data_IF_463911621102
#
_entry.id   IF_463911621102
#
_cell.length_a   1.000
_cell.length_b   1.000
_cell.length_c   1.000
_cell.angle_alpha   90.00
_cell.angle_beta   90.00
_cell.angle_gamma   90.00
#
_symmetry.space_group_name_H-M   'P 1'
#
loop_
_entity.id
_entity.type
_entity.pdbx_description
1 polymer ?
#
# COMPACT_ATOMS: atom_id res chain seq x y z
N UNK A 1 -77.88 21.89 -22.19
CA UNK A 1 -77.81 23.22 -21.38
C UNK A 1 -77.36 22.47 -20.45
N UNK A 2 -75.72 22.38 -20.01
CA UNK A 2 -74.96 22.57 -18.68
C UNK A 2 -75.66 22.31 -17.62
N UNK A 3 -74.85 21.33 -16.05
CA UNK A 3 -73.82 21.40 -16.15
C UNK A 3 -73.89 19.77 -15.19
N UNK A 4 -72.92 18.75 -15.50
CA UNK A 4 -72.60 17.87 -14.54
C UNK A 4 -71.51 18.30 -13.37
N UNK A 5 -72.06 17.92 -12.24
CA UNK A 5 -71.23 18.28 -11.06
C UNK A 5 -70.29 17.36 -10.60
N UNK A 6 -68.41 17.73 -10.70
CA UNK A 6 -67.52 17.06 -10.26
C UNK A 6 -67.19 17.29 -8.98
N UNK A 7 -67.83 16.09 -8.05
CA UNK A 7 -67.09 15.99 -6.79
C UNK A 7 -65.39 15.94 -6.58
N UNK A 8 -64.57 16.55 -6.33
CA UNK A 8 -62.97 16.31 -6.49
C UNK A 8 -63.37 15.92 -4.60
N UNK A 9 -62.76 14.61 -4.98
CA UNK A 9 -62.31 13.59 -3.68
C UNK A 9 -60.67 14.47 -3.44
N UNK A 10 -60.17 15.20 -2.23
CA UNK A 10 -59.32 15.51 -1.97
C UNK A 10 -58.35 14.07 -1.14
N UNK A 11 -57.61 13.56 -1.37
CA UNK A 11 -56.57 13.21 -1.05
C UNK A 11 -55.37 13.32 -0.04
N UNK A 12 -55.39 13.33 0.84
CA UNK A 12 -54.18 13.94 1.89
C UNK A 12 -53.55 13.13 1.29
N UNK A 13 -52.34 13.52 0.55
CA UNK A 13 -51.05 12.54 0.15
C UNK A 13 -50.00 12.73 1.68
N UNK A 14 -49.92 12.49 3.38
CA UNK A 14 -48.43 11.94 3.98
C UNK A 14 -47.55 11.82 3.09
N UNK A 15 -46.66 13.06 3.08
CA UNK A 15 -45.25 13.05 2.41
C UNK A 15 -44.23 12.90 3.59
N UNK A 16 -44.27 11.28 3.76
CA UNK A 16 -42.71 11.03 5.09
C UNK A 16 -41.63 11.04 4.32
N UNK A 17 -41.30 12.28 4.85
CA UNK A 17 -39.84 13.03 4.06
C UNK A 17 -38.78 11.81 4.99
N UNK A 18 -38.31 10.73 4.65
CA UNK A 18 -37.00 9.77 4.62
C UNK A 18 -35.72 11.23 4.77
N UNK A 19 -35.77 11.59 5.75
CA UNK A 19 -34.33 12.02 6.05
C UNK A 19 -32.82 10.92 5.84
N UNK A 20 -32.75 10.82 5.25
CA UNK A 20 -31.46 9.43 4.69
C UNK A 20 -30.10 10.68 5.33
N UNK A 21 -29.91 9.78 6.25
CA UNK A 21 -28.43 9.85 7.40
C UNK A 21 -27.67 10.09 6.14
N UNK A 22 -27.14 11.00 5.75
CA UNK A 22 -25.92 10.99 5.42
C UNK A 22 -25.31 11.11 6.23
N UNK A 23 -24.35 10.17 6.34
CA UNK A 23 -22.94 9.97 7.35
C UNK A 23 -21.79 10.29 6.47
N UNK A 24 -21.54 11.81 7.06
CA UNK A 24 -20.42 12.73 6.62
C UNK A 24 -19.39 11.94 6.63
N UNK A 25 -18.87 11.74 5.45
CA UNK A 25 -17.52 10.80 5.26
C UNK A 25 -16.64 11.92 5.83
N UNK A 26 -16.03 11.72 7.52
CA UNK A 26 -14.98 12.12 8.07
C UNK A 26 -13.87 12.16 7.31
N UNK A 27 -13.53 14.08 7.28
CA UNK A 27 -12.16 14.20 6.63
C UNK A 27 -11.05 13.74 7.07
N UNK A 28 -10.54 12.62 6.12
CA UNK A 28 -8.98 12.13 6.04
C UNK A 28 -8.22 12.49 7.82
N UNK A 29 -8.31 12.41 8.65
CA UNK A 29 -7.33 12.81 9.80
C UNK A 29 -5.86 14.05 8.95
N UNK A 30 -5.12 14.44 9.23
CA UNK A 30 -3.77 14.78 9.46
C UNK A 30 -3.06 13.87 8.95
N UNK A 31 -2.15 13.37 8.10
CA UNK A 31 -0.90 12.55 7.40
C UNK A 31 0.07 12.88 8.54
N UNK A 32 0.22 11.78 9.24
CA UNK A 32 1.85 11.62 10.10
C UNK A 32 2.87 11.32 9.10
N UNK A 33 3.67 11.83 9.41
CA UNK A 33 5.06 11.14 9.19
C UNK A 33 6.20 11.38 9.99
N UNK A 34 6.10 10.98 10.80
CA UNK A 34 6.75 11.42 12.00
C UNK A 34 6.05 10.83 13.36
N UNK A 35 7.19 9.51 13.70
CA UNK A 35 6.80 8.52 15.08
C UNK A 35 5.96 9.60 16.25
N UNK A 36 6.82 10.75 16.32
CA UNK A 36 6.29 11.19 17.52
C UNK A 36 5.00 12.21 17.36
N UNK A 37 4.47 12.11 16.37
CA UNK A 37 3.38 12.41 16.43
C UNK A 37 2.12 11.88 15.88
N UNK A 38 2.08 10.12 15.78
CA UNK A 38 1.48 9.35 15.94
C UNK A 38 0.55 9.38 17.04
N UNK A 39 -1.07 8.58 17.20
CA UNK A 39 -1.54 8.58 18.22
C UNK A 39 -1.10 7.12 18.79
N UNK A 40 -2.21 6.87 20.13
CA UNK A 40 -2.03 5.88 20.75
C UNK A 40 -1.93 3.90 19.67
N UNK A 41 -3.37 4.49 18.98
CA UNK A 41 -3.37 3.20 17.85
C UNK A 41 -2.29 2.62 17.20
N UNK A 42 -0.97 3.63 16.97
CA UNK A 42 0.09 3.27 15.95
C UNK A 42 1.17 2.29 17.33
N UNK A 43 0.99 2.71 18.14
CA UNK A 43 1.24 1.84 19.01
C UNK A 43 0.82 0.15 19.21
N UNK A 44 0.06 -0.18 18.90
CA UNK A 44 -0.57 -1.63 18.82
C UNK A 44 -0.68 -1.80 17.20
N UNK A 45 -0.79 -1.32 16.23
CA UNK A 45 -0.60 -1.64 15.12
C UNK A 45 0.53 -2.62 14.59
N UNK A 46 0.62 -3.05 13.71
CA UNK A 46 1.38 -3.43 13.06
C UNK A 46 1.55 -5.36 12.97
N UNK A 47 2.84 -5.70 13.04
CA UNK A 47 2.95 -7.52 12.59
C UNK A 47 3.16 -8.15 14.03
N UNK A 48 2.58 -8.85 14.16
CA UNK A 48 2.98 -10.70 15.37
C UNK A 48 3.06 -11.43 14.62
N UNK A 49 3.59 -12.48 15.24
CA UNK A 49 4.34 -13.87 14.93
C UNK A 49 4.32 -14.71 16.35
N UNK A 50 4.32 -16.15 15.78
CA UNK A 50 4.22 -16.83 17.07
C UNK A 50 4.10 -18.20 16.45
N UNK A 51 4.02 -19.11 17.80
CA UNK A 51 2.88 -19.95 16.71
C UNK A 51 1.49 -20.14 17.79
N UNK A 52 0.43 -21.22 17.34
CA UNK A 52 -0.70 -21.39 17.59
C UNK A 52 -1.27 -22.87 17.56
N UNK A 53 -2.02 -23.16 18.90
CA UNK A 53 -2.83 -24.45 18.37
C UNK A 53 -3.60 -23.88 17.09
N UNK A 54 -3.68 -25.54 17.26
CA UNK A 54 -5.29 -25.81 15.79
C UNK A 54 -6.58 -26.36 16.24
N UNK A 55 -7.74 -25.66 16.07
CA UNK A 55 -8.57 -25.60 17.18
C UNK A 55 -8.97 -27.45 17.02
N UNK A 56 -9.26 -28.09 18.23
CA UNK A 56 -9.53 -29.34 18.41
C UNK A 56 -8.48 -30.13 18.18
N UNK A 57 -7.17 -30.14 18.25
CA UNK A 57 -5.98 -30.61 18.26
C UNK A 57 -4.98 -30.11 18.99
N UNK A 58 -3.95 -31.07 19.60
CA UNK A 58 -2.67 -30.80 20.07
C UNK A 58 -1.36 -30.72 19.70
N UNK A 59 -1.55 -30.00 18.20
CA UNK A 59 -0.68 -29.88 17.52
C UNK A 59 -0.24 -28.15 17.21
N UNK A 60 0.47 -27.89 17.33
CA UNK A 60 0.65 -25.86 16.66
C UNK A 60 1.22 -26.16 15.36
N UNK A 61 1.00 -24.91 15.08
CA UNK A 61 1.60 -24.30 14.18
C UNK A 61 2.08 -22.67 13.78
N UNK A 62 2.81 -22.35 12.78
CA UNK A 62 3.30 -21.14 12.58
C UNK A 62 2.43 -20.54 12.73
N UNK A 63 2.25 -18.90 13.38
CA UNK A 63 1.37 -17.92 12.29
C UNK A 63 1.62 -16.15 12.69
N UNK A 64 1.02 -15.62 11.91
CA UNK A 64 0.97 -14.51 12.07
C UNK A 64 0.10 -13.74 11.94
N UNK A 65 0.10 -12.30 12.51
CA UNK A 65 -1.12 -11.35 12.29
C UNK A 65 -0.65 -10.22 11.29
N UNK A 66 -1.19 -9.29 10.85
CA UNK A 66 -1.03 -7.91 10.33
C UNK A 66 -2.47 -7.09 10.70
N UNK A 67 -1.93 -6.56 11.93
CA UNK A 67 -3.28 -5.45 12.72
C UNK A 67 -2.92 -3.99 12.11
N UNK A 68 -4.13 -3.57 11.71
CA UNK A 68 -4.31 -2.20 10.94
C UNK A 68 -4.99 -1.24 11.96
N UNK A 69 -4.73 -0.31 12.55
CA UNK A 69 -5.22 0.86 12.68
C UNK A 69 -6.33 1.76 11.75
N UNK A 70 -7.58 1.60 12.08
CA UNK A 70 -8.74 2.04 10.66
C UNK A 70 -8.59 3.84 11.47
N UNK A 71 -8.37 4.39 12.46
CA UNK A 71 -8.30 5.82 13.38
C UNK A 71 -9.73 5.68 14.29
N UNK A 72 -9.44 6.09 15.42
CA UNK A 72 -10.15 6.60 16.70
C UNK A 72 -10.58 5.14 17.20
N UNK A 73 -9.21 4.65 17.72
CA UNK A 73 -9.83 3.29 18.36
C UNK A 73 -10.08 2.33 17.63
N UNK A 74 -10.72 2.02 15.80
CA UNK A 74 -11.53 0.99 15.47
C UNK A 74 -9.91 0.72 14.56
N UNK A 75 -9.89 -1.04 14.71
CA UNK A 75 -9.14 -1.62 14.40
C UNK A 75 -9.51 -3.27 12.91
N UNK A 76 -8.84 -3.81 12.29
CA UNK A 76 -8.81 -4.98 11.80
C UNK A 76 -7.87 -5.43 12.01
N UNK A 77 -7.74 -6.85 11.45
CA UNK A 77 -6.39 -7.65 11.30
C UNK A 77 -6.87 -8.87 10.84
N UNK A 78 -5.51 -9.51 10.25
CA UNK A 78 -5.68 -10.61 9.25
C UNK A 78 -4.54 -11.58 10.08
N UNK A 79 -5.19 -12.46 10.08
CA UNK A 79 -4.56 -14.02 10.85
C UNK A 79 -4.29 -14.69 9.32
N UNK A 80 -3.03 -15.24 9.92
CA UNK A 80 -2.36 -15.52 8.49
C UNK A 80 -1.47 -17.25 8.91
N UNK A 81 -1.81 -18.05 8.03
CA UNK A 81 -1.26 -19.44 8.93
C UNK A 81 0.22 -19.57 7.74
N UNK A 82 1.24 -20.04 8.93
CA UNK A 82 2.43 -20.73 8.14
C UNK A 82 3.39 -19.35 8.47
N UNK A 83 2.88 -18.19 8.67
CA UNK A 83 3.59 -17.20 8.76
C UNK A 83 2.90 -15.65 7.93
N UNK A 84 4.09 -14.77 8.10
CA UNK A 84 3.97 -13.77 7.57
C UNK A 84 4.34 -13.00 5.87
N UNK A 85 3.76 -12.58 5.05
CA UNK A 85 4.03 -12.37 3.54
C UNK A 85 5.52 -12.44 3.50
N UNK A 86 6.22 -13.03 2.83
CA UNK A 86 7.52 -13.26 2.41
C UNK A 86 8.24 -14.11 3.52
N UNK A 87 7.74 -14.14 4.49
CA UNK A 87 7.99 -15.04 5.69
C UNK A 87 7.66 -16.28 6.14
N UNK A 88 7.13 -17.52 5.46
CA UNK A 88 6.60 -18.06 5.90
C UNK A 88 4.63 -18.09 5.53
N UNK A 89 4.14 -17.55 5.42
CA UNK A 89 3.14 -17.52 4.81
C UNK A 89 2.36 -18.17 3.26
N UNK A 90 1.24 -19.38 4.29
CA UNK A 90 1.31 -20.50 3.18
C UNK A 90 0.40 -20.25 2.03
N UNK A 91 0.14 -18.88 2.12
CA UNK A 91 -0.57 -18.23 0.71
C UNK A 91 -2.73 -18.80 1.25
N UNK A 92 -2.85 -19.59 2.17
CA UNK A 92 -4.09 -19.87 2.61
C UNK A 92 -4.59 -18.82 3.06
N UNK A 93 -6.21 -19.12 2.77
CA UNK A 93 -7.13 -17.71 3.13
C UNK A 93 -7.17 -16.96 4.62
N UNK A 94 -6.90 -16.49 4.49
CA UNK A 94 -6.74 -15.11 5.86
C UNK A 94 -7.83 -15.41 6.89
N UNK A 95 -8.18 -15.29 7.76
CA UNK A 95 -8.95 -15.40 8.61
C UNK A 95 -9.31 -13.55 9.43
N UNK A 96 -10.54 -12.70 9.13
CA UNK A 96 -10.12 -11.46 9.18
C UNK A 96 -10.88 -11.35 10.61
N UNK A 97 -10.54 -10.23 11.24
CA UNK A 97 -11.15 -9.86 12.91
C UNK A 97 -11.27 -8.49 12.22
N UNK A 98 -12.36 -7.97 13.13
CA UNK A 98 -12.65 -6.64 13.38
C UNK A 98 -12.97 -6.30 14.50
N UNK A 99 -12.64 -5.22 15.18
CA UNK A 99 -13.01 -4.14 16.35
C UNK A 99 -12.26 -3.04 16.68
N UNK A 100 -12.40 -3.01 18.25
CA UNK A 100 -12.14 -1.84 18.61
C UNK A 100 -10.79 -1.77 19.99
N UNK A 101 -10.67 -0.63 20.50
CA UNK A 101 -9.87 -0.19 21.91
C UNK A 101 -10.67 -0.15 22.89
N UNK A 102 -10.44 -0.70 23.67
CA UNK A 102 -11.72 -1.08 25.25
C UNK A 102 -10.36 -0.63 26.36
N UNK A 103 -10.28 0.53 26.19
CA UNK A 103 -8.87 1.55 27.56
C UNK A 103 -7.84 0.72 26.98
N UNK A 104 -6.48 0.12 27.57
CA UNK A 104 -5.09 -0.12 27.08
C UNK A 104 -5.05 -1.51 26.22
N UNK A 105 -6.50 -1.97 25.83
CA UNK A 105 -6.77 -3.63 25.54
C UNK A 105 -7.55 -3.45 24.04
N UNK A 106 -7.06 -3.73 23.03
CA UNK A 106 -8.00 -3.70 21.88
C UNK A 106 -8.60 -5.08 21.40
N UNK A 107 -9.89 -5.77 21.42
CA UNK A 107 -10.61 -6.65 21.47
C UNK A 107 -10.88 -6.47 19.73
N UNK A 108 -10.75 -7.62 19.23
CA UNK A 108 -11.13 -8.34 17.80
C UNK A 108 -11.47 -9.39 17.84
N UNK A 109 -12.94 -9.67 16.82
CA UNK A 109 -13.71 -11.08 16.78
C UNK A 109 -13.68 -11.01 15.17
N UNK A 110 -13.16 -12.41 14.64
CA UNK A 110 -13.67 -12.80 13.43
C UNK A 110 -14.06 -14.44 13.08
N UNK A 111 -14.85 -15.08 12.34
CA UNK A 111 -15.22 -16.26 12.73
C UNK A 111 -15.21 -16.49 14.28
N UNK A 112 -14.46 -17.75 14.25
CA UNK A 112 -14.29 -18.33 15.63
C UNK A 112 -13.64 -18.03 16.90
N UNK A 113 -12.45 -16.84 15.95
CA UNK A 113 -11.36 -16.51 16.67
C UNK A 113 -11.68 -15.42 17.52
N UNK A 114 -11.32 -15.07 18.91
CA UNK A 114 -11.12 -13.74 19.40
C UNK A 114 -10.37 -13.60 19.54
N UNK A 115 -9.78 -11.97 19.59
CA UNK A 115 -8.11 -11.74 19.79
C UNK A 115 -8.15 -9.96 20.81
N UNK A 116 -7.12 -10.31 21.74
CA UNK A 116 -7.10 -9.32 22.35
C UNK A 116 -5.49 -8.98 22.47
N UNK A 117 -5.54 -7.96 22.39
CA UNK A 117 -4.12 -6.77 21.64
C UNK A 117 -4.04 -6.10 23.26
N UNK A 118 -2.61 -6.26 23.50
CA UNK A 118 -2.04 -5.12 24.60
C UNK A 118 -0.56 -4.89 24.73
N UNK A 119 -0.03 -4.19 24.02
CA UNK A 119 0.83 -3.55 24.14
C UNK A 119 1.96 -4.45 22.79
N UNK A 120 2.63 -5.59 22.92
CA UNK A 120 3.29 -6.28 22.09
C UNK A 120 3.60 -7.61 22.38
N UNK A 121 1.91 -8.16 22.60
CA UNK A 121 1.01 -8.95 22.61
C UNK A 121 0.12 -9.05 22.09
N UNK A 122 -0.39 -10.14 21.61
CA UNK A 122 -1.68 -10.76 20.56
C UNK A 122 -2.22 -11.87 21.37
N UNK A 123 -2.76 -12.14 22.05
CA UNK A 123 -3.56 -13.32 22.76
C UNK A 123 -4.98 -13.85 22.07
N UNK A 124 -5.00 -15.16 21.31
CA UNK A 124 -5.64 -15.30 20.36
C UNK A 124 -6.95 -16.53 20.97
N UNK A 125 -7.61 -16.38 21.39
CA UNK A 125 -8.89 -17.78 21.49
C UNK A 125 -9.91 -18.18 20.63
N UNK A 126 -10.70 -19.34 21.05
CA UNK A 126 -11.38 -19.61 20.16
C UNK A 126 -12.49 -20.30 20.81
N UNK A 127 -13.68 -20.13 21.50
CA UNK A 127 -14.77 -20.74 22.07
C UNK A 127 -14.33 -20.95 23.73
N UNK A 128 -13.22 -20.03 23.85
CA UNK A 128 -12.86 -19.77 25.47
C UNK A 128 -11.55 -20.75 25.49
N UNK A 129 -10.98 -21.30 24.51
CA UNK A 129 -9.79 -22.09 24.34
C UNK A 129 -8.44 -21.12 24.11
N UNK A 130 -7.81 -20.90 24.71
CA UNK A 130 -6.20 -20.43 24.01
C UNK A 130 -5.91 -20.58 23.59
N UNK A 131 -5.42 -20.28 22.10
CA UNK A 131 -4.84 -20.54 21.28
C UNK A 131 -3.25 -20.58 21.19
N UNK A 132 -2.89 -19.48 21.87
CA UNK A 132 -1.48 -18.94 22.02
C UNK A 132 -1.47 -17.57 22.03
N UNK A 133 0.07 -17.04 21.95
CA UNK A 133 -0.08 -15.69 22.32
C UNK A 133 1.42 -15.02 20.96
N UNK A 134 1.17 -14.14 19.79
CA UNK A 134 1.92 -14.14 19.22
C UNK A 134 2.80 -12.85 19.81
N UNK A 135 3.75 -12.62 18.97
CA UNK A 135 4.73 -11.47 20.36
C UNK A 135 4.94 -10.66 18.68
N UNK A 136 4.56 -9.27 18.79
CA UNK A 136 4.70 -7.84 17.97
C UNK A 136 6.42 -8.20 17.42
N UNK A 137 6.31 -7.95 16.17
CA UNK A 137 7.90 -7.94 15.13
C UNK A 137 7.86 -7.11 14.31
N UNK A 138 8.87 -6.23 14.05
CA UNK A 138 8.98 -5.04 13.46
C UNK A 138 10.34 -6.02 12.46
N UNK A 139 9.87 -5.71 10.95
CA UNK A 139 10.80 -6.13 9.69
C UNK A 139 11.12 -4.68 8.74
N UNK A 140 12.61 -5.04 8.98
CA UNK A 140 13.24 -3.94 7.70
C UNK A 140 13.71 -4.71 6.45
N UNK A 141 13.22 -3.90 5.64
CA UNK A 141 13.93 -4.48 3.75
C UNK A 141 15.07 -5.32 4.40
N UNK A 142 15.60 -6.04 3.05
CA UNK A 142 17.13 -6.46 3.58
C UNK A 142 17.70 -5.85 2.27
N UNK A 143 16.94 -4.89 1.79
CA UNK A 143 17.72 -4.31 0.76
C UNK A 143 17.53 -2.72 1.24
N UNK A 144 16.81 -2.11 2.23
CA UNK A 144 16.51 -1.37 3.33
C UNK A 144 18.66 -0.35 3.18
N UNK A 145 18.47 1.12 2.94
CA UNK A 145 19.95 1.37 3.19
C UNK A 145 21.45 0.82 2.02
N UNK A 146 20.96 -0.25 1.12
CA UNK A 146 22.06 -0.64 -0.17
C UNK A 146 22.94 0.73 -0.39
N UNK A 147 24.03 0.83 -0.43
CA UNK A 147 24.77 1.55 -0.62
C UNK A 147 24.53 1.23 -2.52
N UNK A 148 24.86 2.45 -3.49
CA UNK A 148 25.32 2.24 -4.76
C UNK A 148 26.09 1.60 -5.13
N UNK A 149 25.75 0.44 -6.29
CA UNK A 149 27.04 -0.64 -6.59
C UNK A 149 28.08 0.67 -7.67
N UNK A 150 28.76 -0.04 -7.69
CA UNK A 150 29.79 0.35 -8.52
C UNK A 150 29.33 0.68 -9.78
N UNK A 151 29.81 2.22 -10.35
CA UNK A 151 29.20 2.84 -11.76
C UNK A 151 27.67 2.69 -11.95
N UNK A 152 26.85 2.85 -10.45
CA UNK A 152 25.37 3.19 -10.60
C UNK A 152 25.71 5.10 -10.53
N UNK A 153 24.73 5.51 -11.45
CA UNK A 153 24.02 6.84 -11.22
C UNK A 153 23.47 7.52 -10.24
N UNK A 154 24.08 7.40 -8.81
CA UNK A 154 23.48 8.32 -7.81
C UNK A 154 22.67 9.60 -7.73
N UNK A 155 21.32 8.94 -7.47
CA UNK A 155 20.28 10.25 -8.27
C UNK A 155 19.81 10.95 -6.99
N UNK A 156 19.74 10.91 -5.76
CA UNK A 156 19.54 10.89 -4.52
C UNK A 156 20.00 10.40 -3.52
N UNK A 157 20.57 10.73 -2.91
CA UNK A 157 21.27 10.39 -1.51
C UNK A 157 20.93 11.27 -0.05
N UNK A 158 20.47 12.50 -0.23
CA UNK A 158 19.74 13.36 0.71
C UNK A 158 20.62 14.84 0.98
N UNK A 159 22.22 14.84 -0.21
CA UNK A 159 22.40 16.03 0.17
C UNK A 159 22.10 17.27 -0.76
N UNK A 160 21.31 16.75 -2.31
CA UNK A 160 21.00 17.77 -3.08
C UNK A 160 19.82 16.92 -3.86
N UNK A 161 19.17 18.22 -4.71
CA UNK A 161 18.09 17.57 -5.64
C UNK A 161 18.81 17.75 -7.28
N UNK A 162 19.57 17.85 -7.31
CA UNK A 162 20.23 18.41 -8.66
C UNK A 162 19.67 17.75 -10.02
N UNK A 163 19.62 16.63 -9.39
CA UNK A 163 18.78 15.53 -10.71
C UNK A 163 17.68 15.31 -10.81
N UNK A 164 16.66 16.23 -10.76
CA UNK A 164 15.07 16.44 -10.34
C UNK A 164 14.72 17.92 -11.17
N UNK A 165 13.78 18.15 -11.50
CA UNK A 165 12.75 18.64 -11.77
C UNK A 165 11.69 18.86 -10.51
N UNK A 166 11.56 20.36 -10.15
CA UNK A 166 10.39 20.66 -9.07
C UNK A 166 10.68 19.86 -7.81
N UNK A 167 11.77 19.40 -7.51
CA UNK A 167 11.87 18.91 -6.34
C UNK A 167 12.14 19.92 -5.05
N UNK A 168 11.63 18.82 -4.17
CA UNK A 168 11.62 19.87 -2.51
C UNK A 168 12.47 18.59 -1.71
N UNK A 169 12.68 19.15 -0.83
CA UNK A 169 13.62 18.26 0.49
C UNK A 169 13.39 18.66 1.71
N UNK A 170 12.54 17.75 2.17
CA UNK A 170 12.66 18.54 3.97
C UNK A 170 13.38 17.27 5.21
N UNK A 171 14.56 17.69 5.46
CA UNK A 171 15.20 16.98 6.81
C UNK A 171 16.01 15.73 6.01
N UNK A 172 16.28 15.98 4.31
CA UNK A 172 17.12 15.03 3.55
C UNK A 172 16.95 13.66 3.04
N UNK A 173 15.16 14.14 3.17
CA UNK A 173 14.35 13.41 2.50
C UNK A 173 13.59 14.14 1.17
N UNK A 174 13.45 13.81 0.08
CA UNK A 174 12.93 14.20 -1.08
C UNK A 174 11.71 13.71 -1.12
N UNK A 175 10.54 14.78 -1.04
CA UNK A 175 9.68 14.45 -1.17
C UNK A 175 8.52 14.30 -2.68
N UNK A 176 6.92 13.92 -2.81
CA UNK A 176 6.56 13.62 -3.97
C UNK A 176 6.46 14.76 -4.75
N UNK A 177 6.33 14.59 -6.32
CA UNK A 177 6.07 15.77 -6.74
C UNK A 177 7.27 16.14 -8.05
N UNK A 178 8.26 15.15 -8.17
CA UNK A 178 9.57 15.38 -8.49
C UNK A 178 9.60 14.28 -10.04
N UNK A 179 10.55 15.15 -10.82
CA UNK A 179 10.85 14.17 -12.27
C UNK A 179 12.33 14.03 -12.47
N UNK A 180 12.87 13.53 -12.98
CA UNK A 180 13.83 12.95 -13.25
C UNK A 180 14.10 13.68 -14.15
N UNK A 181 15.65 15.29 -14.05
CA UNK A 181 16.06 15.43 -15.29
C UNK A 181 16.68 14.09 -16.43
N UNK A 182 17.90 13.47 -15.99
CA UNK A 182 18.43 12.45 -17.11
C UNK A 182 17.69 11.43 -17.35
N UNK A 183 17.55 10.93 -18.66
CA UNK A 183 16.14 9.72 -19.50
C UNK A 183 17.04 8.76 -19.28
N UNK A 184 16.78 7.82 -19.24
CA UNK A 184 17.13 6.26 -18.92
C UNK A 184 16.52 5.56 -19.81
N UNK A 185 17.06 4.62 -20.53
CA UNK A 185 15.94 3.46 -22.08
C UNK A 185 16.08 2.92 -20.69
N UNK A 186 16.82 1.64 -20.92
CA UNK A 186 16.72 0.52 -19.95
C UNK A 186 17.62 0.57 -18.74
N UNK A 187 17.43 -0.14 -17.47
CA UNK A 187 17.37 0.34 -16.17
C UNK A 187 17.71 -0.48 -15.08
N UNK A 188 18.13 -0.50 -14.54
CA UNK A 188 18.28 -1.50 -12.52
C UNK A 188 17.88 -0.16 -11.88
N UNK A 189 16.66 0.13 -11.30
CA UNK A 189 16.73 1.35 -10.33
C UNK A 189 16.71 0.91 -8.97
N UNK A 190 17.11 1.28 -8.34
CA UNK A 190 16.72 1.40 -6.61
C UNK A 190 15.99 2.37 -6.01
N UNK A 191 15.09 2.12 -4.99
CA UNK A 191 14.21 3.40 -4.52
C UNK A 191 13.90 3.00 -2.92
N UNK A 192 13.86 3.82 -2.38
CA UNK A 192 13.62 3.48 -1.33
C UNK A 192 12.71 4.50 -0.70
N UNK A 193 10.87 4.13 -0.27
CA UNK A 193 10.55 5.18 0.19
C UNK A 193 9.51 4.52 1.60
N UNK A 194 8.71 5.83 1.90
CA UNK A 194 7.74 5.41 3.16
C UNK A 194 6.85 6.39 3.51
N UNK A 195 5.94 5.65 3.67
CA UNK A 195 4.44 5.86 3.30
C UNK A 195 3.68 6.75 4.64
N UNK A 196 2.75 7.21 5.08
CA UNK A 196 2.77 8.19 5.80
C UNK A 196 1.44 7.32 6.79
N UNK A 197 1.40 7.43 8.09
CA UNK A 197 0.54 7.03 9.20
C UNK A 197 -0.79 7.77 8.83
N UNK A 198 -1.92 7.48 8.01
CA UNK A 198 -3.11 8.11 7.94
C UNK A 198 -4.70 6.82 7.86
N UNK A 199 -4.88 7.10 9.17
CA UNK A 199 -5.44 5.71 9.65
C UNK A 199 -6.88 5.59 9.66
N UNK A 200 -7.29 6.98 9.51
CA UNK A 200 -8.77 7.24 8.81
C UNK A 200 -8.81 7.32 7.19
N UNK A 201 -7.74 7.39 6.66
CA UNK A 201 -8.31 6.64 5.30
C UNK A 201 -8.03 5.66 4.72
N UNK A 202 -8.55 5.48 3.48
CA UNK A 202 -8.77 4.13 2.61
C UNK A 202 -8.60 4.25 1.18
N UNK A 203 -8.41 3.16 0.66
CA UNK A 203 -8.08 3.21 -1.11
C UNK A 203 -7.07 3.88 -0.93
N UNK A 204 -7.38 4.68 -2.30
CA UNK A 204 -6.38 5.47 -2.81
C UNK A 204 -6.13 6.81 -2.76
N UNK A 205 -6.77 7.36 -1.45
CA UNK A 205 -5.87 8.34 -0.41
C UNK A 205 -5.59 8.27 0.59
N UNK A 206 -4.98 6.71 0.93
CA UNK A 206 -4.27 6.11 2.20
C UNK A 206 -2.94 6.08 1.54
N UNK A 207 -2.21 7.03 1.71
CA UNK A 207 -0.80 7.27 1.66
C UNK A 207 0.14 6.61 0.07
N UNK A 208 -0.88 7.38 -0.81
CA UNK A 208 -0.82 7.29 -2.43
C UNK A 208 -0.03 8.16 -3.15
N UNK A 209 1.04 7.56 -3.76
CA UNK A 209 1.84 7.77 -4.62
C UNK A 209 2.47 7.30 -5.91
N UNK A 210 3.72 7.08 -6.57
CA UNK A 210 3.84 5.97 -7.49
C UNK A 210 5.07 6.36 -8.37
N UNK A 211 5.28 4.95 -8.68
CA UNK A 211 6.81 5.44 -9.45
C UNK A 211 6.53 5.20 -10.61
N UNK A 212 6.26 6.14 -11.72
CA UNK A 212 6.26 6.38 -13.36
C UNK A 212 7.42 6.52 -14.05
N UNK A 213 7.65 5.16 -14.54
CA UNK A 213 8.68 5.02 -15.48
C UNK A 213 8.11 5.41 -16.81
N UNK A 214 9.41 6.42 -17.14
CA UNK A 214 9.35 6.96 -18.42
C UNK A 214 8.18 8.07 -18.68
N UNK A 215 7.37 8.00 -17.77
CA UNK A 215 6.38 8.62 -17.32
C UNK A 215 4.88 8.27 -17.79
N UNK A 216 5.21 7.17 -17.75
CA UNK A 216 4.19 6.15 -18.95
C UNK A 216 3.16 5.12 -17.99
N UNK A 217 4.82 4.13 -16.99
CA UNK A 217 4.50 3.08 -16.47
C UNK A 217 4.59 3.21 -14.98
N UNK A 218 3.47 3.23 -14.12
CA UNK A 218 3.36 3.10 -12.69
C UNK A 218 3.29 1.73 -11.62
N UNK A 219 4.61 1.79 -11.14
CA UNK A 219 4.45 0.98 -9.97
C UNK A 219 3.72 1.78 -9.37
N UNK A 220 2.95 1.07 -8.56
CA UNK A 220 2.13 1.76 -7.70
C UNK A 220 2.83 1.87 -5.89
N UNK A 221 2.90 3.46 -5.45
CA UNK A 221 3.03 3.63 -4.09
C UNK A 221 1.70 4.18 -3.46
N UNK A 222 1.65 2.88 -2.47
CA UNK A 222 0.42 2.97 -1.21
C UNK A 222 0.11 2.73 0.26
N UNK A 223 0.06 2.98 0.80
CA UNK A 223 0.38 2.47 2.03
C UNK A 223 -1.25 0.85 2.05
N UNK A 224 -0.64 0.11 1.56
CA UNK A 224 -1.13 -1.44 1.82
C UNK A 224 -1.15 -2.31 2.62
N UNK A 225 -0.39 -1.98 3.40
CA UNK A 225 -0.89 -3.22 4.72
C UNK A 225 -1.49 -3.71 4.79
N UNK A 226 -1.13 -4.67 5.27
CA UNK A 226 -2.81 -5.75 5.56
C UNK A 226 -3.99 -5.90 4.28
N UNK A 227 -3.46 -5.20 3.55
CA UNK A 227 -4.82 -5.76 2.43
C UNK A 227 -3.81 -6.98 1.43
N UNK A 228 -4.47 -7.11 0.16
CA UNK A 228 -4.42 -8.31 -0.26
C UNK A 228 -3.87 -8.01 -1.33
N UNK A 229 -3.38 -6.84 -1.83
CA UNK A 229 -2.32 -6.71 -3.41
C UNK A 229 -3.19 -6.81 -4.45
N UNK A 230 -4.35 -5.71 -4.52
CA UNK A 230 -4.62 -5.73 -5.91
C UNK A 230 -4.43 -4.86 -7.00
N UNK A 231 -4.93 -4.67 -8.02
CA UNK A 231 -4.46 -4.34 -9.27
C UNK A 231 -3.65 -3.03 -9.32
N UNK A 232 -4.63 -1.95 -7.98
CA UNK A 232 -4.33 -0.76 -7.91
C UNK A 232 -3.48 -0.52 -6.31
N UNK A 233 -3.14 -1.66 -5.44
CA UNK A 233 -2.37 -1.36 -4.42
C UNK A 233 -0.56 -1.21 -4.41
N UNK A 234 0.05 -1.45 -3.20
CA UNK A 234 1.31 -1.03 -3.54
C UNK A 234 1.98 -1.97 -4.44
N UNK A 235 3.76 -1.61 -5.64
CA UNK A 235 3.37 -3.09 -5.95
C UNK A 235 3.44 -3.42 -6.98
N UNK A 236 1.51 -2.99 -7.53
CA UNK A 236 0.65 -3.38 -8.64
C UNK A 236 1.24 -2.19 -10.36
N UNK A 237 1.14 -3.20 -11.45
CA UNK A 237 1.59 -2.66 -12.05
C UNK A 237 0.42 -1.44 -12.44
N UNK A 238 -0.19 -0.47 -12.46
CA UNK A 238 -1.76 0.20 -11.61
C UNK A 238 -2.63 -0.07 -12.73
N UNK A 239 -3.33 -0.74 -12.43
CA UNK A 239 -4.85 -0.99 -13.04
C UNK A 239 -4.56 -2.32 -14.03
N UNK A 240 -3.11 -2.73 -14.25
CA UNK A 240 -2.94 -3.94 -15.03
C UNK A 240 -2.68 -4.95 -14.29
N UNK A 241 -1.90 -5.06 -13.36
CA UNK A 241 -1.31 -6.58 -12.81
C UNK A 241 -1.46 -6.19 -11.63
N UNK A 242 -1.81 -7.15 -10.27
CA UNK A 242 -1.24 -7.17 -8.99
C UNK A 242 -0.10 -7.21 -8.84
N UNK A 243 0.49 -7.71 -7.85
CA UNK A 243 1.66 -7.86 -7.35
C UNK A 243 1.68 -9.42 -7.05
N UNK A 244 2.66 -10.36 -6.97
CA UNK A 244 2.01 -11.95 -6.73
C UNK A 244 2.14 -12.05 -5.05
N UNK A 245 2.60 -10.99 -4.93
CA UNK A 245 2.66 -10.82 -3.15
C UNK A 245 2.84 -9.38 -2.88
N UNK A 246 1.70 -9.09 -1.67
CA UNK A 246 1.64 -7.87 -1.28
C UNK A 246 2.76 -8.04 -0.32
N UNK A 247 3.74 -7.32 -0.19
CA UNK A 247 4.63 -7.22 0.63
C UNK A 247 4.99 -5.99 1.29
N UNK A 248 3.93 -4.86 1.29
CA UNK A 248 4.01 -4.02 2.33
C UNK A 248 4.10 -3.85 3.30
N UNK A 249 5.26 -3.16 4.13
CA UNK A 249 4.96 -3.25 5.62
C UNK A 249 4.34 -2.05 5.96
N UNK A 250 3.93 -2.12 7.52
CA UNK A 250 3.61 -0.86 8.14
C UNK A 250 3.88 0.89 8.00
N UNK A 251 3.16 1.42 7.38
CA UNK A 251 3.27 3.14 7.51
C UNK A 251 4.66 3.59 8.18
N UNK A 252 5.35 4.73 7.92
CA UNK A 252 5.95 4.94 8.50
C UNK A 252 7.39 3.92 8.57
N UNK A 253 7.16 2.81 8.16
CA UNK A 253 8.32 1.99 7.91
C UNK A 253 9.35 2.15 6.78
N UNK A 254 10.60 2.28 6.28
CA UNK A 254 11.02 1.97 5.00
C UNK A 254 10.95 1.03 3.99
N UNK A 255 10.39 1.27 2.82
CA UNK A 255 9.96 -0.05 1.98
C UNK A 255 11.27 0.30 0.84
N UNK A 256 11.59 -0.39 -0.21
CA UNK A 256 12.41 -0.66 -1.04
C UNK A 256 11.39 -1.16 -2.13
N UNK A 257 11.67 -0.88 -3.60
CA UNK A 257 11.81 -0.90 -4.75
C UNK A 257 13.05 -1.54 -5.53
N UNK A 258 13.10 -2.23 -6.16
CA UNK A 258 14.31 -2.98 -6.89
C UNK A 258 13.64 -2.88 -8.01
N UNK A 259 13.67 -2.06 -9.47
CA UNK A 259 12.79 -2.31 -10.57
C UNK A 259 14.23 -2.44 -11.54
N UNK A 260 14.16 -3.48 -12.80
CA UNK A 260 14.73 -3.60 -13.29
C UNK A 260 13.45 -3.73 -14.77
N UNK A 261 14.13 -2.23 -15.48
CA UNK A 261 12.90 -2.25 -16.55
C UNK A 261 13.71 -2.03 -17.84
N UNK A 262 12.49 -2.60 -19.07
CA UNK A 262 13.64 -2.80 -20.34
C UNK A 262 12.37 -1.87 -21.16
N UNK A 263 12.63 -0.93 -21.77
CA UNK A 263 11.71 0.06 -22.63
C UNK A 263 11.44 -0.84 -23.96
N UNK A 264 10.13 -0.49 -24.22
CA UNK A 264 9.36 -0.41 -25.63
C UNK A 264 10.32 -0.58 -26.51
N UNK A 265 10.12 -1.54 -27.53
CA UNK A 265 10.62 -1.37 -28.86
C UNK A 265 9.63 -0.79 -29.63
N UNK A 266 10.30 0.16 -30.81
CA UNK A 266 9.19 0.56 -31.54
C UNK A 266 9.96 0.45 -32.90
N UNK A 267 9.42 0.75 -34.34
CA UNK A 267 10.01 0.75 -35.53
C UNK A 267 10.03 1.68 -36.07
N UNK A 268 11.25 1.99 -37.28
CA UNK A 268 11.20 3.59 -37.74
C UNK A 268 10.16 4.12 -38.01
N UNK A 269 9.19 3.09 -38.56
CA UNK A 269 7.54 3.88 -38.81
C UNK A 269 6.49 4.17 -37.42
N UNK A 270 6.96 4.09 -36.18
CA UNK A 270 6.51 4.65 -34.97
C UNK A 270 5.68 3.33 -34.37
N UNK A 271 5.42 2.31 -35.12
CA UNK A 271 4.51 1.25 -34.98
C UNK A 271 5.73 0.52 -33.33
N UNK A 272 4.48 -0.21 -32.51
CA UNK A 272 5.53 -0.81 -31.36
C UNK A 272 5.56 -2.14 -31.83
N UNK A 273 6.62 -2.18 -32.11
CA UNK A 273 7.03 -4.14 -32.32
C UNK A 273 6.91 -4.85 -30.56
N UNK A 274 7.37 -4.38 -30.02
CA UNK A 274 7.37 -5.05 -28.56
C UNK A 274 7.50 -3.97 -26.96
N UNK A 275 6.06 -4.60 -26.11
CA UNK A 275 6.11 -4.19 -24.95
C UNK A 275 7.27 -3.91 -24.24
N UNK A 276 7.28 -2.85 -23.09
CA UNK A 276 8.07 -2.46 -21.99
C UNK A 276 8.51 -3.96 -20.93
N UNK A 277 8.71 -4.00 -20.58
CA UNK A 277 9.16 -5.84 -19.38
C UNK A 277 9.25 -4.74 -18.43
N UNK A 278 9.62 -5.56 -16.91
CA UNK A 278 9.60 -5.36 -15.61
C UNK A 278 9.67 -6.39 -14.80
N UNK A 279 10.69 -6.13 -13.57
CA UNK A 279 10.57 -7.15 -12.71
C UNK A 279 10.71 -6.24 -11.73
N UNK A 280 10.20 -6.45 -10.85
CA UNK A 280 9.92 -5.84 -9.42
C UNK A 280 10.29 -6.44 -8.20
N UNK A 281 11.19 -6.55 -7.32
CA UNK A 281 11.40 -7.02 -6.01
C UNK A 281 11.14 -5.82 -5.10
N UNK A 282 9.59 -5.89 -4.40
CA UNK A 282 9.48 -4.92 -3.19
C UNK A 282 9.69 -5.51 -1.53
N UNK A 283 11.09 -4.77 -1.00
CA UNK A 283 11.31 -4.86 0.01
C UNK A 283 12.68 -7.01 -0.06
N UNK A 284 13.09 -6.82 -0.99
CA UNK A 284 14.00 -7.67 -1.48
C UNK A 284 13.10 -8.83 -2.08
N UNK A 285 11.34 -9.18 -2.15
CA UNK A 285 10.92 -10.54 -2.49
C UNK A 285 10.21 -9.73 -3.82
N UNK A 286 10.65 -10.64 -4.83
CA UNK A 286 10.12 -10.69 -6.31
C UNK A 286 8.20 -10.82 -6.24
N UNK A 287 7.93 -9.28 -6.33
CA UNK A 287 6.45 -9.83 -7.04
C UNK A 287 6.02 -9.36 -8.20
N UNK A 288 6.79 -9.11 -9.24
CA UNK A 288 7.00 -8.96 -10.72
C UNK A 288 8.06 -9.87 -11.26
N UNK A 289 7.80 -10.97 -11.86
CA UNK A 289 9.08 -11.77 -12.86
C UNK A 289 9.02 -11.26 -14.16
N UNK A 290 10.21 -10.42 -14.51
CA UNK A 290 10.37 -10.32 -16.31
C UNK A 290 8.70 -9.92 -16.99
N UNK A 291 7.07 -9.17 -15.87
CA UNK A 291 6.17 -9.29 -16.89
C UNK A 291 6.15 -8.25 -18.02
N UNK A 292 5.23 -8.63 -18.74
CA UNK A 292 4.81 -6.92 -19.56
C UNK A 292 3.82 -5.99 -19.86
N UNK A 293 4.59 -4.80 -19.81
CA UNK A 293 3.18 -4.16 -19.63
C UNK A 293 3.50 -3.73 -21.29
N UNK A 294 1.52 -3.62 -21.08
CA UNK A 294 1.20 -3.49 -22.25
C UNK A 294 0.39 -2.38 -22.64
N UNK A 295 0.47 -1.69 -21.98
CA UNK A 295 -0.06 0.03 -22.47
C UNK A 295 0.57 0.82 -20.93
N UNK A 296 0.45 2.10 -21.53
CA UNK A 296 0.32 3.07 -20.31
C UNK A 296 -0.57 2.76 -19.34
N UNK A 297 -0.14 3.14 -17.73
CA UNK A 297 -1.13 2.99 -16.65
C UNK A 297 -1.60 4.23 -16.28
N UNK A 298 -2.51 4.37 -15.78
CA UNK A 298 -3.34 5.59 -14.64
C UNK A 298 -2.82 6.61 -15.75
N UNK A 299 -2.62 7.82 -14.76
CA UNK A 299 -2.34 8.88 -15.78
C UNK A 299 -0.80 9.53 -16.33
N UNK A 300 -0.21 8.13 -16.90
CA UNK A 300 0.43 7.87 -17.59
C UNK A 300 0.62 8.53 -19.45
N UNK A 301 1.67 9.09 -19.38
CA UNK A 301 1.57 9.99 -21.41
C UNK A 301 1.54 8.60 -22.48
N UNK A 302 0.82 8.61 -22.98
CA UNK A 302 0.81 8.04 -24.32
C UNK A 302 1.76 7.60 -24.87
N UNK A 303 2.63 6.43 -24.88
CA UNK A 303 3.46 5.24 -25.37
C UNK A 303 4.10 6.11 -26.76
N UNK A 304 5.40 6.22 -26.53
CA UNK A 304 6.32 6.09 -28.14
C UNK A 304 7.76 5.72 -28.01
N UNK A 305 8.92 6.14 -29.05
CA UNK A 305 9.66 5.97 -28.74
C UNK A 305 10.49 6.66 -28.41
N UNK A 306 10.28 7.81 -28.21
CA UNK A 306 11.35 8.15 -26.98
C UNK A 306 11.35 8.11 -25.38
N UNK A 307 12.50 7.74 -24.68
CA UNK A 307 12.78 8.20 -23.37
C UNK A 307 12.06 9.09 -22.48
N UNK A 308 11.37 9.22 -21.51
CA UNK A 308 10.88 10.53 -20.59
C UNK A 308 11.25 10.16 -19.29
N UNK A 309 11.12 10.96 -18.46
CA UNK A 309 11.10 11.13 -16.97
C UNK A 309 11.21 10.05 -16.36
N UNK A 310 11.47 9.08 -15.18
CA UNK A 310 11.53 9.03 -13.97
C UNK A 310 10.40 9.87 -13.28
N UNK A 311 9.27 9.11 -12.75
CA UNK A 311 8.43 10.62 -12.41
C UNK A 311 8.14 9.73 -10.56
N UNK A 312 8.01 10.47 -9.39
CA UNK A 312 7.68 10.18 -8.33
C UNK A 312 6.16 11.40 -8.10
N UNK A 313 5.06 10.33 -8.57
CA UNK A 313 3.99 11.11 -8.24
C UNK A 313 3.38 11.38 -7.25
N UNK A 314 3.04 13.28 -7.37
CA UNK A 314 2.34 14.19 -6.46
C UNK A 314 0.54 13.25 -6.45
N UNK A 315 0.08 12.67 -5.05
CA UNK A 315 -1.37 12.30 -5.17
C UNK A 315 -2.12 13.27 -3.95
N UNK A 316 -1.15 14.38 -3.78
CA UNK A 316 -1.96 14.81 -2.36
C UNK A 316 -1.16 14.18 -1.25
N UNK A 317 -0.59 12.77 -0.66
CA UNK A 317 -0.16 12.45 0.36
C UNK A 317 1.18 12.36 0.27
N UNK A 318 1.56 12.78 1.87
CA UNK A 318 3.24 12.79 1.85
C UNK A 318 3.86 11.72 2.16
N UNK A 319 4.20 11.03 0.86
CA UNK A 319 4.74 10.11 0.86
C UNK A 319 6.39 10.89 0.70
N UNK A 320 7.24 9.90 1.35
CA UNK A 320 8.84 10.83 1.12
C UNK A 320 9.64 9.20 0.84
N UNK A 321 10.67 9.80 0.01
CA UNK A 321 11.83 8.89 -0.70
C UNK A 321 13.00 9.45 -0.04
N UNK A 322 14.05 8.42 -0.43
CA UNK A 322 15.31 8.22 -0.26
C UNK A 322 16.21 7.20 -0.78
N UNK A 323 17.45 7.37 -0.74
CA UNK A 323 18.59 6.45 -1.50
C UNK A 323 18.09 5.68 -2.96
N UNK A 324 18.10 7.22 -3.97
CA UNK A 324 17.97 6.84 -5.53
C UNK A 324 18.87 6.83 -6.03
N UNK A 325 19.17 5.37 -6.31
CA UNK A 325 20.53 5.34 -7.52
C UNK A 325 19.75 4.11 -8.77
N UNK A 326 20.47 4.26 -9.88
CA UNK A 326 20.32 3.41 -11.01
C UNK A 326 21.49 3.21 -11.62
N UNK A 327 21.24 2.05 -12.35
CA UNK A 327 22.51 1.71 -13.44
C UNK A 327 21.85 1.21 -14.67
N UNK A 328 22.35 1.70 -15.34
CA UNK A 328 21.96 1.26 -17.11
C UNK A 328 22.50 -0.09 -17.99
N UNK A 329 21.54 -0.12 -18.23
CA UNK A 329 21.44 -1.76 -19.05
C UNK A 329 21.56 -1.40 -21.19
N UNK A 330 22.21 -2.82 -21.18
CA UNK A 330 22.01 -2.16 -23.04
C UNK A 330 20.94 -2.45 -23.36
#
# INVERSE_FOLDING_TARGET
MLKAVNGRLLLAGLLISIVGLRTAVAKPGPAVTNLADVDGDFAVMGEYSGQLLEVGSAATYPAALQVVALGNGEFRAALLRGGLPGNGWDRSDRVELKGQREGDVVKLTGDAVELELQGNSAKLSSAGQSLGVLGKVVRRSAHEGLLPPPNSIVLFDGRDTQAFKNAKMKDGLLQIGTELLPLFRNFQLHVEFMTPYMPAARGQDRGNSGVYIHSRYEVQVLDSFGLKGAFNECGSLYRQRSPDLNMAFPPLSWQTYDITFHAPIFDAAGNKCRNARITLLHNGVPIHDNVEIVAKTGAGKAEGPDSLPIKLQDHGNPVQFRNLWLIELP
#
